data_IF_233583393215
#
_entry.id   IF_233583393215
#
_cell.length_a   1.000
_cell.length_b   1.000
_cell.length_c   1.000
_cell.angle_alpha   90.00
_cell.angle_beta   90.00
_cell.angle_gamma   90.00
#
_symmetry.space_group_name_H-M   'P 1'
#
loop_
_entity.id
_entity.type
_entity.pdbx_description
1 polymer ?
#
# COMPACT_ATOMS: atom_id res chain seq x y z
N UNK A 1 -0.07 -38.15 -54.07
CA UNK A 1 -1.58 -37.99 -53.31
C UNK A 1 -1.39 -36.46 -52.25
N UNK A 2 -2.52 -35.76 -52.77
CA UNK A 2 -2.65 -34.79 -52.95
C UNK A 2 -3.83 -34.54 -51.81
N UNK A 3 -4.00 -34.42 -50.61
CA UNK A 3 -4.61 -34.34 -49.60
C UNK A 3 -5.23 -32.81 -49.90
N UNK A 4 -6.72 -32.99 -50.45
CA UNK A 4 -7.15 -31.60 -50.07
C UNK A 4 -7.73 -31.75 -48.38
N UNK A 5 -7.76 -30.91 -47.72
CA UNK A 5 -8.37 -30.41 -46.44
C UNK A 5 -9.35 -29.30 -47.03
N UNK A 6 -10.61 -30.08 -46.82
CA UNK A 6 -11.51 -29.09 -46.96
C UNK A 6 -12.18 -28.15 -45.50
N UNK A 7 -12.86 -27.10 -45.62
CA UNK A 7 -13.14 -26.23 -44.90
C UNK A 7 -13.79 -27.25 -43.40
N UNK A 8 -14.95 -28.09 -43.65
CA UNK A 8 -16.02 -28.84 -43.03
C UNK A 8 -14.63 -29.88 -42.23
N UNK A 9 -13.65 -30.31 -42.91
CA UNK A 9 -12.58 -31.22 -42.47
C UNK A 9 -12.05 -30.54 -41.35
N UNK A 10 -11.30 -29.58 -41.75
CA UNK A 10 -10.47 -28.68 -40.64
C UNK A 10 -11.46 -28.20 -39.18
N UNK A 11 -12.69 -27.96 -39.41
CA UNK A 11 -13.59 -27.85 -38.51
C UNK A 11 -14.33 -28.59 -37.93
N UNK A 12 -14.34 -29.88 -37.93
CA UNK A 12 -14.83 -31.19 -37.76
C UNK A 12 -13.13 -31.34 -36.67
N UNK A 13 -12.03 -31.35 -37.23
CA UNK A 13 -10.97 -31.74 -36.66
C UNK A 13 -10.23 -30.60 -35.49
N UNK A 14 -10.69 -29.56 -35.23
CA UNK A 14 -10.62 -28.90 -34.68
C UNK A 14 -11.73 -28.79 -32.80
N UNK A 15 -12.95 -29.49 -33.40
CA UNK A 15 -14.29 -29.59 -32.60
C UNK A 15 -13.43 -30.74 -32.01
N UNK A 16 -13.26 -31.94 -32.77
CA UNK A 16 -12.62 -33.15 -32.28
C UNK A 16 -11.60 -32.75 -31.15
N UNK A 17 -10.43 -31.97 -31.37
CA UNK A 17 -9.25 -31.50 -30.59
C UNK A 17 -9.82 -31.14 -29.53
N UNK A 18 -10.95 -30.10 -29.29
CA UNK A 18 -11.26 -29.38 -28.35
C UNK A 18 -12.23 -30.51 -27.60
N UNK A 19 -12.93 -31.09 -27.83
CA UNK A 19 -13.51 -32.27 -27.50
C UNK A 19 -12.34 -33.49 -26.49
N UNK A 20 -11.77 -33.67 -26.97
CA UNK A 20 -10.31 -34.72 -26.46
C UNK A 20 -10.11 -33.45 -25.07
N UNK A 21 -9.66 -32.56 -25.35
CA UNK A 21 -9.06 -31.36 -24.74
C UNK A 21 -9.73 -31.82 -23.12
N UNK A 22 -11.17 -31.25 -23.42
CA UNK A 22 -11.96 -31.37 -22.55
C UNK A 22 -12.50 -32.47 -21.97
N UNK A 23 -12.39 -33.64 -22.48
CA UNK A 23 -12.61 -34.97 -21.65
C UNK A 23 -11.10 -35.41 -21.06
N UNK A 24 -9.93 -34.85 -21.47
CA UNK A 24 -8.58 -35.07 -20.79
C UNK A 24 -8.58 -34.06 -19.67
N UNK A 25 -8.89 -33.08 -19.70
CA UNK A 25 -9.32 -32.02 -18.67
C UNK A 25 -10.23 -32.77 -17.48
N UNK A 26 -11.10 -33.25 -17.97
CA UNK A 26 -12.36 -33.66 -17.08
C UNK A 26 -11.64 -35.35 -16.41
N UNK A 27 -10.94 -35.98 -17.12
CA UNK A 27 -10.69 -37.50 -17.12
C UNK A 27 -9.96 -37.87 -15.48
N UNK A 28 -9.16 -36.58 -15.02
CA UNK A 28 -8.55 -36.44 -13.79
C UNK A 28 -7.18 -37.05 -13.95
N UNK A 29 -6.77 -37.33 -15.57
CA UNK A 29 -5.59 -38.00 -15.49
C UNK A 29 -4.24 -36.98 -15.48
N UNK A 30 -4.64 -35.52 -16.07
CA UNK A 30 -3.60 -34.43 -15.35
C UNK A 30 -3.74 -34.20 -14.13
N UNK A 31 -2.55 -34.76 -13.46
CA UNK A 31 -2.03 -34.31 -12.07
C UNK A 31 -1.65 -32.69 -11.47
N UNK A 32 -2.85 -31.91 -10.81
CA UNK A 32 -2.12 -30.53 -10.45
C UNK A 32 -1.53 -30.65 -9.59
N UNK A 33 -0.96 -31.56 -8.99
CA UNK A 33 -0.44 -31.56 -7.77
C UNK A 33 0.93 -30.33 -7.88
N UNK A 34 1.21 -29.69 -7.16
CA UNK A 34 1.98 -29.06 -7.00
C UNK A 34 3.58 -29.01 -6.31
N UNK A 35 3.66 -29.95 -5.61
CA UNK A 35 5.01 -31.02 -5.83
C UNK A 35 5.58 -31.51 -7.10
N UNK A 36 4.79 -32.09 -7.84
CA UNK A 36 5.52 -32.01 -9.10
C UNK A 36 6.20 -31.23 -9.96
N UNK A 37 5.76 -29.85 -9.71
CA UNK A 37 6.30 -28.83 -10.51
C UNK A 37 5.62 -28.96 -11.93
N UNK A 38 5.83 -28.25 -13.03
CA UNK A 38 5.50 -27.84 -14.25
C UNK A 38 6.31 -28.68 -14.96
N UNK A 39 5.68 -29.29 -15.95
CA UNK A 39 6.36 -29.11 -17.38
C UNK A 39 7.36 -28.55 -17.95
N UNK A 40 8.73 -28.99 -18.20
CA UNK A 40 9.35 -27.83 -18.82
C UNK A 40 9.12 -26.85 -19.78
N UNK A 41 7.87 -27.29 -20.92
CA UNK A 41 7.41 -26.68 -21.84
C UNK A 41 6.34 -25.90 -21.19
N UNK A 42 5.89 -25.87 -20.03
CA UNK A 42 4.67 -25.30 -19.41
C UNK A 42 5.03 -24.02 -18.14
N UNK A 43 6.40 -24.86 -18.19
CA UNK A 43 7.11 -23.80 -17.14
C UNK A 43 7.61 -22.49 -17.83
N UNK A 44 8.42 -23.00 -19.05
CA UNK A 44 8.56 -21.79 -20.15
C UNK A 44 7.81 -20.97 -20.58
N UNK A 45 6.28 -21.80 -21.11
CA UNK A 45 5.45 -21.14 -21.61
C UNK A 45 4.91 -19.64 -20.76
N UNK A 46 4.34 -20.75 -19.05
CA UNK A 46 4.01 -19.73 -18.28
C UNK A 46 4.67 -18.42 -17.93
N UNK A 47 6.00 -18.82 -17.95
CA UNK A 47 7.00 -17.94 -17.64
C UNK A 47 7.29 -16.39 -18.81
N UNK A 48 7.42 -17.01 -20.30
CA UNK A 48 7.16 -16.13 -20.78
C UNK A 48 5.89 -15.49 -21.09
N UNK A 49 4.66 -15.80 -20.89
CA UNK A 49 3.66 -15.00 -20.86
C UNK A 49 3.27 -14.72 -20.01
N UNK A 50 3.45 -14.36 -18.53
CA UNK A 50 4.11 -13.89 -17.56
C UNK A 50 5.48 -12.46 -17.94
N UNK A 51 5.89 -12.64 -18.70
CA UNK A 51 7.24 -11.60 -18.94
C UNK A 51 6.60 -10.60 -20.34
N UNK A 52 5.80 -11.29 -21.20
CA UNK A 52 4.84 -10.35 -21.94
C UNK A 52 4.10 -9.32 -21.78
N UNK A 53 3.36 -10.27 -20.59
CA UNK A 53 2.10 -9.45 -19.81
C UNK A 53 2.42 -8.36 -19.15
N UNK A 54 3.40 -8.73 -18.31
CA UNK A 54 4.00 -7.53 -17.34
C UNK A 54 4.91 -6.21 -18.70
N UNK A 55 5.38 -6.69 -18.96
CA UNK A 55 6.20 -5.64 -20.03
C UNK A 55 4.86 -4.82 -21.19
N UNK A 56 3.79 -5.55 -21.71
CA UNK A 56 2.59 -4.84 -21.96
C UNK A 56 1.55 -3.99 -21.57
N UNK A 57 1.12 -4.45 -20.22
CA UNK A 57 0.39 -3.94 -19.34
C UNK A 57 1.04 -2.68 -18.50
N UNK A 58 2.68 -2.76 -18.19
CA UNK A 58 3.42 -1.83 -17.48
C UNK A 58 3.42 -0.62 -18.51
N UNK A 59 3.55 -0.65 -19.50
CA UNK A 59 4.17 -0.08 -20.59
C UNK A 59 3.08 0.91 -20.82
N UNK A 60 1.91 0.57 -20.37
CA UNK A 60 0.08 1.28 -20.97
C UNK A 60 -0.46 1.71 -19.47
N UNK A 61 -0.61 1.08 -18.53
CA UNK A 61 -1.28 1.12 -17.24
C UNK A 61 -0.43 1.25 -15.97
N UNK A 62 0.92 1.74 -16.15
CA UNK A 62 1.67 1.99 -15.14
C UNK A 62 1.95 3.96 -15.21
N UNK A 63 1.98 4.05 -14.23
CA UNK A 63 2.21 5.51 -14.24
C UNK A 63 3.29 5.82 -14.53
N UNK A 64 3.82 7.38 -15.28
CA UNK A 64 5.18 8.30 -15.53
C UNK A 64 6.44 7.94 -14.01
N UNK A 65 5.51 8.15 -13.20
CA UNK A 65 6.60 8.44 -11.80
C UNK A 65 6.34 6.78 -10.76
N UNK A 66 6.07 5.61 -11.17
CA UNK A 66 6.23 4.30 -10.76
C UNK A 66 6.91 4.46 -9.43
N UNK A 67 8.13 5.22 -9.33
CA UNK A 67 9.02 5.20 -7.75
C UNK A 67 9.18 6.38 -6.96
N UNK A 68 8.49 6.29 -5.73
CA UNK A 68 8.51 7.33 -4.96
C UNK A 68 9.83 7.96 -4.71
N UNK A 69 10.47 9.38 -3.86
CA UNK A 69 11.57 9.54 -3.98
C UNK A 69 12.01 9.60 -2.74
N UNK A 70 10.78 8.99 -1.70
CA UNK A 70 10.79 8.86 0.24
C UNK A 70 9.78 8.06 0.58
N UNK A 71 9.84 7.86 2.09
CA UNK A 71 9.09 6.68 2.28
C UNK A 71 9.56 5.48 2.63
N UNK A 72 10.95 5.22 2.68
CA UNK A 72 11.08 4.31 3.04
C UNK A 72 11.09 3.14 4.07
N UNK A 73 11.35 4.35 5.01
CA UNK A 73 10.82 3.32 6.27
C UNK A 73 9.65 2.43 6.19
N UNK A 74 8.36 2.97 5.80
CA UNK A 74 6.80 2.75 6.18
C UNK A 74 6.73 1.36 5.15
N UNK A 75 7.99 1.33 3.37
CA UNK A 75 8.07 0.70 2.48
C UNK A 75 8.74 -0.75 3.26
N UNK A 76 9.96 -0.97 4.08
CA UNK A 76 10.52 -1.17 4.64
C UNK A 76 9.45 -1.99 5.70
N UNK A 77 9.42 -1.39 6.61
CA UNK A 77 8.23 -1.84 7.68
C UNK A 77 7.30 -3.15 6.98
N UNK A 78 6.48 -2.52 6.12
CA UNK A 78 5.76 -3.93 5.24
C UNK A 78 6.55 -4.89 4.58
N UNK A 79 7.26 -4.43 3.87
CA UNK A 79 8.15 -5.37 3.45
C UNK A 79 8.52 -6.60 4.40
N UNK A 80 9.22 -6.31 5.29
CA UNK A 80 9.64 -7.21 6.61
C UNK A 80 8.36 -7.93 7.06
N UNK A 81 7.22 -7.18 7.52
CA UNK A 81 6.09 -7.71 7.70
C UNK A 81 5.39 -8.82 6.73
N UNK A 82 5.54 -8.71 5.53
CA UNK A 82 4.57 -9.06 4.43
C UNK A 82 5.46 -9.82 2.75
N UNK A 83 6.26 -9.14 2.89
CA UNK A 83 7.13 -9.78 1.75
C UNK A 83 8.71 -10.67 1.92
N UNK A 84 9.19 -10.27 2.92
CA UNK A 84 10.84 -11.04 3.31
C UNK A 84 10.12 -12.48 3.62
N UNK A 85 9.38 -12.96 4.21
CA UNK A 85 9.25 -14.43 4.02
C UNK A 85 9.35 -14.91 2.55
N UNK A 86 8.84 -14.69 2.12
CA UNK A 86 8.72 -14.95 0.75
C UNK A 86 9.48 -15.10 -0.46
N UNK A 87 10.41 -13.50 -0.33
CA UNK A 87 11.27 -12.99 -1.21
C UNK A 87 12.48 -12.79 -0.72
N UNK A 88 12.82 -13.11 0.63
CA UNK A 88 13.92 -13.06 1.72
C UNK A 88 14.47 -11.28 1.67
N UNK A 89 15.39 -10.61 2.30
CA UNK A 89 15.72 -9.52 2.14
C UNK A 89 17.91 -9.38 2.53
N UNK A 90 18.05 -8.34 2.61
CA UNK A 90 19.39 -8.16 2.72
C UNK A 90 20.27 -8.99 4.64
N UNK A 91 20.34 -10.60 4.56
CA UNK A 91 20.43 -11.06 5.73
C UNK A 91 19.76 -11.77 6.41
N UNK A 92 18.55 -11.62 5.71
CA UNK A 92 17.66 -12.59 5.73
C UNK A 92 17.03 -13.56 3.89
N UNK A 93 17.21 -14.97 4.61
CA UNK A 93 16.78 -15.72 3.62
C UNK A 93 15.54 -16.21 3.17
N UNK A 94 14.84 -16.08 2.12
CA UNK A 94 13.56 -16.56 2.09
C UNK A 94 13.16 -18.17 2.65
N UNK A 95 11.97 -18.38 3.26
CA UNK A 95 11.65 -19.38 3.77
C UNK A 95 11.82 -20.30 2.87
N UNK A 96 12.22 -21.56 2.99
CA UNK A 96 12.15 -22.91 2.54
C UNK A 96 11.29 -23.10 1.89
N UNK A 97 9.85 -23.16 2.68
CA UNK A 97 8.43 -23.75 1.97
C UNK A 97 8.59 -22.68 0.87
N UNK A 98 8.47 -21.14 0.78
CA UNK A 98 8.46 -20.65 -0.26
C UNK A 98 9.09 -20.93 -1.51
N UNK A 99 10.20 -21.18 -1.29
CA UNK A 99 11.47 -21.81 -2.15
C UNK A 99 11.29 -23.06 -3.26
N UNK A 100 10.11 -24.36 -2.54
CA UNK A 100 9.45 -24.90 -3.04
C UNK A 100 8.42 -24.89 -3.48
N UNK A 101 7.71 -23.70 -3.34
CA UNK A 101 6.58 -23.42 -4.19
C UNK A 101 6.63 -23.62 -5.95
N UNK A 102 5.65 -23.78 -6.42
CA UNK A 102 5.40 -24.18 -7.65
C UNK A 102 4.38 -23.03 -7.92
N UNK A 103 5.15 -21.58 -9.10
CA UNK A 103 6.80 -20.75 -8.90
C UNK A 103 7.46 -20.85 -7.52
N UNK A 104 8.74 -21.02 -7.81
CA UNK A 104 9.05 -20.53 -6.50
C UNK A 104 9.39 -18.92 -6.31
N UNK A 105 9.35 -18.13 -4.95
CA UNK A 105 9.26 -16.70 -5.05
C UNK A 105 10.99 -16.58 -5.47
N UNK A 106 10.98 -15.47 -6.25
CA UNK A 106 12.78 -14.91 -6.47
C UNK A 106 12.62 -14.26 -5.27
N UNK A 107 14.18 -14.21 -5.34
CA UNK A 107 15.12 -13.31 -4.07
C UNK A 107 14.69 -11.79 -4.34
N UNK A 108 14.78 -11.31 -3.81
CA UNK A 108 14.34 -9.55 -4.56
C UNK A 108 15.23 -8.88 -4.16
N UNK A 109 16.18 -9.47 -3.45
CA UNK A 109 17.71 -8.47 -2.78
C UNK A 109 19.01 -9.25 -4.23
N UNK A 110 18.06 -9.90 -5.04
CA UNK A 110 19.55 -10.55 -6.35
C UNK A 110 18.21 -9.95 -7.40
N UNK A 111 16.81 -10.64 -7.11
CA UNK A 111 16.40 -10.47 -8.96
C UNK A 111 15.78 -9.07 -8.84
N UNK A 112 15.50 -8.43 -8.60
CA UNK A 112 14.83 -7.04 -8.59
C UNK A 112 15.59 -6.20 -9.57
N UNK A 113 16.44 -6.41 -9.61
CA UNK A 113 17.31 -5.76 -11.15
C UNK A 113 16.50 -6.11 -12.37
N UNK A 114 16.40 -7.19 -12.96
CA UNK A 114 16.13 -7.36 -13.89
C UNK A 114 14.57 -6.86 -14.56
N UNK A 115 13.79 -5.99 -13.89
CA UNK A 115 12.64 -5.31 -13.97
C UNK A 115 12.95 -4.07 -14.20
N UNK A 116 12.26 -3.24 -15.10
CA UNK A 116 11.99 -1.95 -15.18
C UNK A 116 11.51 -1.35 -13.66
N UNK A 117 11.54 0.49 -13.37
CA UNK A 117 10.65 0.64 -12.39
C UNK A 117 8.57 0.78 -12.37
N UNK A 118 8.28 0.67 -13.30
CA UNK A 118 6.71 0.80 -14.17
C UNK A 118 6.87 -1.14 -14.25
N UNK A 119 7.24 -1.83 -14.34
CA UNK A 119 7.24 -3.18 -14.24
C UNK A 119 6.86 -3.70 -12.58
N UNK A 120 7.84 -3.30 -12.03
CA UNK A 120 7.54 -3.50 -10.27
C UNK A 120 6.55 -2.61 -9.90
N UNK A 121 6.53 -2.03 -9.94
CA UNK A 121 5.20 -0.91 -10.12
C UNK A 121 3.47 -2.04 -10.60
N UNK A 122 3.77 -2.60 -11.42
CA UNK A 122 2.76 -2.87 -12.11
C UNK A 122 2.57 -4.67 -11.31
N UNK A 123 3.92 -5.17 -11.18
CA UNK A 123 3.67 -6.71 -10.33
C UNK A 123 3.04 -6.24 -8.73
N UNK A 124 4.06 -5.40 -8.29
CA UNK A 124 3.32 -4.95 -6.57
C UNK A 124 2.11 -4.85 -7.17
N UNK A 125 1.42 -3.31 -7.76
CA UNK A 125 0.11 -3.57 -7.86
C UNK A 125 -0.90 -4.82 -8.11
N UNK A 126 -0.80 -5.45 -8.58
CA UNK A 126 -2.07 -6.13 -9.60
C UNK A 126 -1.49 -8.16 -9.15
N UNK A 127 -0.17 -7.97 -8.46
CA UNK A 127 -0.09 -9.41 -8.43
C UNK A 127 0.33 -10.95 -9.23
N UNK A 128 0.76 -11.80 -9.70
CA UNK A 128 0.84 -12.69 -10.57
C UNK A 128 -0.42 -13.64 -10.92
N UNK A 129 -0.93 -14.23 -11.22
CA UNK A 129 -2.14 -14.87 -11.71
C UNK A 129 -1.51 -16.61 -11.38
N UNK A 130 -1.98 -17.12 -10.26
CA UNK A 130 -1.87 -18.34 -10.43
C UNK A 130 -0.47 -18.77 -9.80
N UNK A 131 -0.52 -17.50 -8.90
CA UNK A 131 0.96 -17.78 -7.90
C UNK A 131 0.95 -17.23 -6.48
N UNK A 132 1.70 -17.09 -5.39
CA UNK A 132 1.40 -16.96 -4.10
C UNK A 132 1.30 -15.39 -3.99
N UNK A 133 1.54 -14.48 -4.83
CA UNK A 133 1.82 -13.03 -4.97
C UNK A 133 0.37 -12.54 -5.42
N UNK A 134 0.09 -11.80 -4.18
CA UNK A 134 -1.05 -11.31 -4.71
C UNK A 134 -1.05 -9.76 -5.01
N UNK A 135 -2.10 -9.63 -5.49
CA UNK A 135 -2.27 -7.89 -5.59
C UNK A 135 -2.43 -6.83 -4.45
N UNK A 136 -2.24 -5.43 -4.62
CA UNK A 136 -2.45 -4.74 -3.47
C UNK A 136 -3.46 -4.60 -2.91
N UNK A 137 -4.03 -4.80 -2.22
CA UNK A 137 -5.46 -4.85 -1.45
C UNK A 137 -6.04 -3.71 -1.49
N UNK A 138 -5.00 -2.63 -1.20
CA UNK A 138 -5.45 -1.16 -1.15
C UNK A 138 -5.71 -0.32 -2.54
N UNK A 139 -6.79 -0.13 -3.14
CA UNK A 139 -6.89 0.00 -4.77
C UNK A 139 -6.33 1.14 -5.26
N UNK A 140 -6.49 1.86 -4.07
CA UNK A 140 -6.34 3.68 -4.35
C UNK A 140 -5.09 4.22 -3.77
N UNK A 141 -4.31 3.45 -3.60
CA UNK A 141 -2.89 4.19 -3.02
C UNK A 141 -1.92 3.31 -3.69
N UNK A 142 -1.75 3.96 -4.55
CA UNK A 142 -0.41 3.96 -5.39
C UNK A 142 0.58 4.28 -4.95
N UNK A 143 0.28 5.58 -3.59
CA UNK A 143 1.20 6.20 -3.23
C UNK A 143 2.55 4.85 -2.33
N UNK A 144 1.50 3.83 -1.59
CA UNK A 144 2.28 3.09 -1.31
C UNK A 144 2.80 2.22 -1.96
N UNK A 145 2.30 1.80 -3.28
CA UNK A 145 3.26 1.21 -4.29
C UNK A 145 4.31 1.81 -4.95
N UNK A 146 4.29 2.80 -4.77
CA UNK A 146 5.42 3.81 -5.15
C UNK A 146 6.48 3.86 -4.24
N UNK A 147 6.30 4.14 -3.07
CA UNK A 147 7.12 3.64 -2.31
C UNK A 147 7.65 2.51 -2.19
N UNK A 148 7.32 1.24 -2.03
CA UNK A 148 7.77 -0.23 -2.73
C UNK A 148 8.59 -0.45 -3.44
N UNK A 149 8.37 0.23 -4.50
CA UNK A 149 8.85 0.30 -6.02
C UNK A 149 10.53 0.62 -5.16
N UNK A 150 10.18 1.97 -4.66
CA UNK A 150 11.17 3.01 -4.37
C UNK A 150 12.44 1.97 -3.23
N UNK A 151 11.82 1.61 -2.41
CA UNK A 151 12.44 0.18 -1.62
C UNK A 151 12.99 -1.12 -2.55
N UNK A 152 12.12 -1.46 -3.33
CA UNK A 152 12.83 -3.31 -3.66
C UNK A 152 13.98 -2.45 -4.82
N UNK A 153 13.82 -1.55 -5.19
CA UNK A 153 14.99 -1.25 -6.43
C UNK A 153 16.26 -0.96 -5.53
N UNK A 154 16.11 -0.26 -4.07
CA UNK A 154 17.31 -0.46 -3.19
C UNK A 154 17.65 -1.37 -2.22
N UNK A 155 17.04 -2.08 -2.48
CA UNK A 155 17.24 -3.61 -1.85
C UNK A 155 18.38 -4.44 -1.94
N UNK A 156 18.92 -4.32 -3.25
CA UNK A 156 20.16 -5.48 -3.49
C UNK A 156 21.17 -4.67 -3.08
N UNK A 157 21.31 -3.59 -2.90
CA UNK A 157 22.60 -2.56 -2.48
C UNK A 157 22.75 -2.54 -0.93
N UNK A 158 21.62 -2.99 -0.29
CA UNK A 158 21.15 -2.32 1.23
C UNK A 158 21.95 -3.32 2.01
N UNK A 159 22.39 -2.85 3.24
CA UNK A 159 23.31 -3.75 4.00
C UNK A 159 22.32 -4.58 5.10
N UNK A 160 23.25 -5.48 5.52
CA UNK A 160 21.69 -6.08 6.44
C UNK A 160 21.75 -4.98 7.68
N UNK A 161 22.62 -3.89 8.15
CA UNK A 161 22.71 -3.05 9.18
C UNK A 161 21.85 -1.76 8.98
N UNK A 162 21.55 -1.76 7.39
CA UNK A 162 20.97 -0.76 6.82
C UNK A 162 19.56 -1.11 6.98
N UNK A 163 19.12 -2.44 6.71
CA UNK A 163 18.35 -2.86 6.44
C UNK A 163 16.98 -3.20 7.78
N UNK A 164 17.96 -3.41 8.80
CA UNK A 164 17.48 -3.37 10.39
C UNK A 164 17.27 -2.01 10.58
N UNK A 165 17.94 -0.62 10.35
CA UNK A 165 17.84 0.49 10.46
C UNK A 165 16.90 1.04 10.37
N UNK A 166 16.27 0.65 8.98
CA UNK A 166 15.13 0.89 8.31
C UNK A 166 13.49 -0.10 9.30
N UNK A 167 13.88 -1.00 9.65
CA UNK A 167 12.91 -1.97 10.40
C UNK A 167 12.29 -2.47 11.87
N UNK A 168 14.00 -1.64 12.75
CA UNK A 168 13.52 -2.09 14.11
C UNK A 168 14.20 -0.50 14.29
N UNK A 169 13.55 -0.57 16.28
CA UNK A 169 13.69 0.88 16.97
C UNK A 169 14.21 0.10 18.38
N UNK A 170 15.67 0.59 18.74
CA UNK A 170 15.66 0.05 19.78
C UNK A 170 15.41 0.33 20.91
N UNK A 171 15.40 -0.19 22.28
CA UNK A 171 14.72 0.52 23.74
C UNK A 171 13.37 0.42 23.64
N UNK A 172 12.85 -0.24 23.08
CA UNK A 172 10.91 -0.72 23.27
C UNK A 172 10.74 -2.02 23.96
N UNK A 173 10.96 -2.31 24.81
CA UNK A 173 10.67 -3.54 25.29
C UNK A 173 8.85 -4.01 24.95
N UNK A 174 7.74 -3.53 25.14
CA UNK A 174 6.71 -4.03 24.49
C UNK A 174 6.96 -4.11 23.09
N UNK A 175 6.48 -5.47 22.52
CA UNK A 175 6.63 -6.04 21.60
C UNK A 175 5.61 -5.26 20.17
N UNK A 176 4.38 -5.31 21.03
CA UNK A 176 3.47 -4.23 20.09
C UNK A 176 3.74 -2.73 19.90
N UNK A 177 4.12 -2.43 21.30
CA UNK A 177 4.43 -0.93 20.71
C UNK A 177 5.69 -0.97 19.77
N UNK A 178 6.47 -1.71 20.11
CA UNK A 178 7.67 -1.66 19.55
C UNK A 178 7.71 -2.09 17.95
N UNK A 179 6.40 -2.68 17.66
CA UNK A 179 5.86 -3.08 16.33
C UNK A 179 5.27 -1.70 15.42
N UNK A 180 4.61 -0.72 16.49
CA UNK A 180 4.68 0.09 15.85
C UNK A 180 5.74 1.45 15.61
N UNK A 181 6.30 1.48 16.95
CA UNK A 181 7.18 1.88 16.77
C UNK A 181 8.20 2.38 15.87
N UNK A 182 8.59 0.73 15.24
CA UNK A 182 9.51 0.70 13.65
C UNK A 182 8.87 1.87 12.96
N UNK A 183 7.73 2.06 12.79
CA UNK A 183 7.82 3.17 11.90
C UNK A 183 7.24 4.45 12.80
N UNK A 184 6.41 4.95 13.53
CA UNK A 184 5.87 5.75 13.97
C UNK A 184 6.94 6.62 14.92
N UNK A 185 8.14 5.52 15.74
CA UNK A 185 9.62 6.53 16.15
C UNK A 185 9.03 6.12 17.64
N UNK A 186 10.11 5.01 18.68
CA UNK A 186 9.59 5.49 20.19
C UNK A 186 9.12 6.63 20.07
N UNK A 187 9.16 7.45 20.21
CA UNK A 187 9.12 9.15 20.60
C UNK A 187 7.26 9.75 19.69
N UNK A 188 6.88 8.59 18.58
CA UNK A 188 5.55 8.80 18.12
C UNK A 188 5.46 9.86 17.29
N UNK A 189 6.61 10.38 16.63
CA UNK A 189 6.70 11.15 15.59
C UNK A 189 6.87 11.02 14.06
N UNK A 190 7.14 9.89 14.15
CA UNK A 190 6.94 9.30 12.46
C UNK A 190 8.57 9.45 11.81
N UNK A 191 9.78 9.30 12.80
CA UNK A 191 11.08 9.22 12.34
C UNK A 191 11.52 9.95 11.21
N UNK A 192 10.98 11.12 11.42
CA UNK A 192 11.36 12.39 10.30
C UNK A 192 10.79 12.00 8.88
N UNK A 193 10.04 10.60 8.91
CA UNK A 193 9.42 10.65 7.38
C UNK A 193 7.99 11.41 7.46
N UNK A 194 8.35 11.71 5.81
CA UNK A 194 7.23 12.46 5.56
C UNK A 194 5.85 11.62 4.94
N UNK A 195 6.23 10.62 4.89
CA UNK A 195 5.12 9.92 4.72
C UNK A 195 4.02 9.55 6.24
N UNK A 196 4.94 9.74 7.53
CA UNK A 196 4.66 8.76 8.69
C UNK A 196 3.97 10.05 9.74
N UNK A 197 2.91 9.78 10.14
CA UNK A 197 2.30 10.69 11.20
C UNK A 197 2.57 10.59 12.55
N UNK A 198 2.62 12.16 12.96
CA UNK A 198 2.71 12.22 14.51
C UNK A 198 1.61 11.60 14.91
N UNK A 199 1.68 10.90 16.37
CA UNK A 199 1.09 9.94 16.63
C UNK A 199 1.01 11.26 18.13
N UNK A 200 1.99 11.27 18.90
CA UNK A 200 2.39 11.84 20.04
C UNK A 200 0.68 13.18 19.96
N UNK A 201 0.34 13.63 21.31
CA UNK A 201 -0.63 14.14 21.37
C UNK A 201 -2.18 14.31 20.28
N UNK A 202 -2.23 13.35 19.91
CA UNK A 202 -3.66 13.31 19.16
C UNK A 202 -4.26 12.32 20.27
N UNK A 203 -5.53 12.29 19.81
CA UNK A 203 -6.73 11.97 20.89
C UNK A 203 -6.57 10.32 20.23
N UNK A 204 -6.71 9.84 22.00
CA UNK A 204 -6.71 8.40 21.89
C UNK A 204 -8.07 7.75 21.67
N UNK A 205 -9.07 8.41 21.47
CA UNK A 205 -10.62 7.95 20.65
C UNK A 205 -10.05 7.52 18.89
N UNK A 206 -9.31 8.82 18.77
CA UNK A 206 -9.26 8.64 17.43
C UNK A 206 -8.67 7.69 16.72
N UNK A 207 -7.03 7.49 17.85
CA UNK A 207 -6.01 6.45 17.48
C UNK A 207 -6.63 5.23 17.11
N UNK A 208 -7.51 4.88 18.66
CA UNK A 208 -8.23 3.91 18.58
C UNK A 208 -9.22 4.00 17.38
N UNK A 209 -10.14 4.42 17.15
CA UNK A 209 -10.83 4.35 15.66
C UNK A 209 -10.16 4.12 14.81
N UNK A 210 -8.47 4.73 14.20
CA UNK A 210 -7.88 4.68 12.89
C UNK A 210 -7.55 3.32 13.23
N UNK A 211 -7.14 2.49 14.59
CA UNK A 211 -6.75 1.27 14.20
C UNK A 211 -7.64 0.22 13.70
N UNK A 212 -9.24 0.43 14.78
CA UNK A 212 -10.32 -0.42 14.29
C UNK A 212 -10.51 -0.13 12.60
N UNK A 213 -10.97 1.23 11.97
CA UNK A 213 -10.76 1.26 10.46
C UNK A 213 -9.63 0.73 9.76
N UNK A 214 -8.69 0.61 10.70
CA UNK A 214 -7.71 0.14 9.10
C UNK A 214 -7.83 -1.93 9.43
N UNK A 215 -7.96 -2.12 10.67
CA UNK A 215 -8.08 -3.43 10.71
C UNK A 215 -9.05 -4.05 10.04
N UNK A 216 -10.34 -3.17 10.22
CA UNK A 216 -11.71 -3.84 9.35
C UNK A 216 -11.91 -3.31 7.63
N UNK A 217 -10.38 -2.57 7.36
CA UNK A 217 -10.52 -2.08 5.63
C UNK A 217 -11.52 -0.82 5.78
N UNK A 218 -12.04 -0.59 6.62
CA UNK A 218 -12.61 0.90 6.91
C UNK A 218 -12.43 2.14 6.40
N UNK A 219 -10.90 1.92 6.87
CA UNK A 219 -9.52 3.22 6.16
C UNK A 219 -8.77 2.05 5.15
N UNK A 220 -8.32 2.81 4.20
CA UNK A 220 -7.21 1.86 2.90
C UNK A 220 -6.11 2.11 4.02
N UNK A 221 -5.15 0.85 3.81
CA UNK A 221 -4.13 1.19 3.82
C UNK A 221 -3.57 -0.36 3.76
N UNK A 222 -2.13 -0.89 2.86
CA UNK A 222 -1.92 -2.03 2.79
C UNK A 222 -0.77 -2.42 4.16
N UNK A 223 -0.44 -0.74 4.23
CA UNK A 223 0.59 -1.01 5.51
C UNK A 223 0.42 -0.86 6.83
N UNK A 224 -1.07 0.31 7.18
CA UNK A 224 -1.65 0.25 8.35
C UNK A 224 -2.86 -1.40 8.39
N UNK A 225 -3.09 -1.52 7.67
CA UNK A 225 -3.80 -3.10 7.75
C UNK A 225 -3.21 -3.74 8.14
N UNK A 226 -1.68 -4.14 7.69
CA UNK A 226 -1.25 -5.46 8.37
C UNK A 226 -1.10 -5.22 9.60
N UNK A 227 -0.43 -4.15 10.28
CA UNK A 227 -0.16 -3.65 11.36
C UNK A 227 -1.34 -4.27 12.24
N UNK A 228 -2.40 -3.69 11.86
CA UNK A 228 -3.73 -3.48 13.03
C UNK A 228 -4.45 -4.64 12.62
N UNK A 229 -4.17 -5.93 11.71
CA UNK A 229 -4.60 -7.38 11.38
C UNK A 229 -5.15 -7.83 13.05
N UNK A 230 -3.72 -8.12 13.59
CA UNK A 230 -3.96 -9.24 14.51
C UNK A 230 -3.83 -8.59 16.11
N UNK A 231 -4.74 -6.87 16.18
CA UNK A 231 -4.82 -6.29 16.91
C UNK A 231 -6.11 -6.50 18.09
N UNK A 232 -6.15 -6.65 19.00
CA UNK A 232 -7.45 -7.01 19.61
C UNK A 232 -8.13 -5.15 20.03
N UNK A 233 -9.31 -5.31 20.62
CA UNK A 233 -9.49 -4.19 20.87
C UNK A 233 -9.07 -3.28 21.96
N UNK A 234 -8.60 -4.23 22.78
CA UNK A 234 -7.63 -4.13 24.10
C UNK A 234 -6.24 -3.74 23.66
N UNK A 235 -5.88 -4.13 23.23
CA UNK A 235 -4.57 -3.66 22.39
C UNK A 235 -4.70 -2.09 21.63
N UNK A 236 -5.29 -2.72 21.01
CA UNK A 236 -5.61 -1.30 20.15
C UNK A 236 -6.25 0.20 21.51
N UNK A 237 -6.95 -0.03 22.28
CA UNK A 237 -6.72 1.03 23.14
C UNK A 237 -5.55 1.50 23.84
N UNK A 238 -5.14 0.44 24.58
CA UNK A 238 -3.05 0.56 24.82
C UNK A 238 -2.03 1.19 24.06
N UNK A 239 -2.56 0.83 22.89
CA UNK A 239 -1.64 1.39 21.59
C UNK A 239 -2.13 2.95 21.46
N UNK A 240 -3.49 3.35 21.53
CA UNK A 240 -3.95 4.61 21.31
C UNK A 240 -3.59 5.68 22.76
N UNK A 241 -3.47 5.06 23.79
CA UNK A 241 -3.36 5.48 24.84
C UNK A 241 -2.15 5.70 25.04
N UNK A 242 -1.26 5.07 24.75
CA UNK A 242 0.32 5.22 24.96
C UNK A 242 0.81 6.06 23.90
N UNK A 243 0.52 6.22 22.73
CA UNK A 243 1.25 7.37 21.88
C UNK A 243 0.44 8.63 22.28
N UNK A 244 -0.61 8.55 22.55
CA UNK A 244 -1.28 9.57 22.98
C UNK A 244 -1.03 10.42 23.83
N UNK A 245 -0.73 9.92 24.92
CA UNK A 245 -0.07 10.41 25.69
C UNK A 245 1.20 11.29 25.68
N UNK A 246 2.44 11.26 24.58
CA UNK A 246 3.37 11.41 24.07
C UNK A 246 3.19 12.56 23.67
N UNK A 247 4.36 13.44 23.62
CA UNK A 247 4.45 14.90 23.40
C UNK A 247 4.60 15.20 22.17
N UNK A 248 4.13 15.47 21.05
CA UNK A 248 3.48 15.76 19.84
C UNK A 248 2.37 16.97 19.40
N UNK A 249 1.45 16.70 18.31
CA UNK A 249 0.56 17.55 17.96
C UNK A 249 -0.20 18.57 19.24
N UNK A 250 -0.88 19.39 18.41
CA UNK A 250 -1.38 19.92 19.58
C UNK A 250 -1.15 21.34 19.94
N UNK A 251 0.33 21.78 20.14
CA UNK A 251 0.78 22.56 20.76
C UNK A 251 1.41 23.59 19.47
N UNK A 252 1.27 23.53 18.35
CA UNK A 252 1.35 24.26 17.38
C UNK A 252 0.68 25.51 16.87
N UNK A 253 0.75 26.54 16.72
CA UNK A 253 -0.30 27.83 16.43
C UNK A 253 -0.42 27.39 14.84
N UNK A 254 -1.19 26.88 14.04
CA UNK A 254 -1.68 26.72 12.73
C UNK A 254 -1.14 28.35 12.06
N UNK A 255 -0.38 28.37 10.76
CA UNK A 255 0.27 30.16 10.76
C UNK A 255 0.40 29.73 9.32
N UNK A 256 -0.06 30.52 8.13
CA UNK A 256 0.78 29.98 6.58
C UNK A 256 0.05 31.34 5.99
N UNK A 257 -0.91 30.63 5.09
CA UNK A 257 -1.44 31.75 3.68
C UNK A 257 -2.48 32.32 4.55
N UNK A 258 -2.93 33.75 4.23
CA UNK A 258 -4.31 34.42 4.32
C UNK A 258 -5.72 33.57 4.07
N UNK A 259 -5.09 32.85 2.88
CA UNK A 259 -6.45 31.97 2.47
C UNK A 259 -6.80 30.86 3.27
N UNK A 260 -5.48 30.35 3.75
CA UNK A 260 -5.95 28.77 4.53
C UNK A 260 -6.51 29.49 5.86
N UNK A 261 -5.60 30.20 6.35
CA UNK A 261 -6.43 30.70 7.62
C UNK A 261 -8.12 31.12 7.75
N UNK A 262 -8.22 31.93 6.40
CA UNK A 262 -9.61 31.72 6.29
C UNK A 262 -10.50 30.64 5.97
N UNK A 263 -10.15 29.71 5.16
CA UNK A 263 -10.75 28.35 4.99
C UNK A 263 -10.74 27.98 6.20
N UNK A 264 -10.06 27.71 7.39
CA UNK A 264 -9.82 27.06 8.78
C UNK A 264 -11.15 27.94 9.84
N UNK A 265 -11.12 29.05 9.56
CA UNK A 265 -11.92 30.04 10.48
C UNK A 265 -13.53 29.80 9.78
N UNK A 266 -13.58 30.46 8.77
CA UNK A 266 -14.96 30.58 7.71
C UNK A 266 -15.53 29.92 6.76
N UNK A 267 -14.35 28.58 6.31
CA UNK A 267 -14.80 28.00 5.29
C UNK A 267 -15.13 28.92 3.75
N UNK A 268 -15.40 28.08 3.28
CA UNK A 268 -16.02 28.35 1.65
C UNK A 268 -17.39 28.09 1.36
N UNK A 269 -18.32 29.30 1.33
CA UNK A 269 -19.59 28.86 0.64
C UNK A 269 -20.10 28.72 -0.38
N UNK A 270 -19.09 28.92 -1.34
CA UNK A 270 -19.07 28.93 -2.39
C UNK A 270 -19.66 27.52 -2.60
N UNK A 271 -18.51 26.94 -2.07
CA UNK A 271 -17.84 25.31 -2.45
C UNK A 271 -19.04 24.59 -1.76
N UNK A 272 -19.70 25.18 -0.68
CA UNK A 272 -20.31 24.13 0.66
C UNK A 272 -19.52 23.48 1.51
N UNK A 273 -18.10 24.39 1.68
CA UNK A 273 -16.70 23.81 2.87
C UNK A 273 -17.23 24.35 3.85
N UNK A 274 -17.64 23.68 4.94
CA UNK A 274 -17.72 24.39 6.57
C UNK A 274 -16.50 24.68 6.96
N UNK A 275 -16.29 25.61 7.53
CA UNK A 275 -14.97 25.86 8.90
C UNK A 275 -14.50 24.79 9.23
N UNK A 276 -12.76 24.35 9.12
CA UNK A 276 -12.28 23.46 9.41
C UNK A 276 -12.06 23.42 11.12
N UNK A 277 -12.03 24.59 11.96
CA UNK A 277 -11.98 24.65 13.06
C UNK A 277 -13.53 24.50 13.81
N UNK A 278 -14.55 24.61 12.67
CA UNK A 278 -15.70 23.93 13.31
C UNK A 278 -16.03 22.57 14.27
N UNK A 279 -14.97 21.60 13.54
CA UNK A 279 -15.03 20.47 14.05
C UNK A 279 -13.64 20.18 14.40
N UNK A 280 -12.56 20.75 13.80
CA UNK A 280 -10.75 20.35 14.15
C UNK A 280 -10.13 21.22 15.46
N UNK A 281 -11.00 22.39 16.06
CA UNK A 281 -10.54 22.91 17.15
C UNK A 281 -10.16 22.07 18.17
N UNK A 282 -9.50 22.58 19.44
CA UNK A 282 -9.48 22.26 20.03
C UNK A 282 -10.22 21.89 21.34
N UNK A 283 -10.78 20.69 21.94
CA UNK A 283 -11.58 20.41 22.97
C UNK A 283 -12.86 19.80 21.74
N UNK A 284 -12.60 19.62 20.49
CA UNK A 284 -13.99 18.77 19.68
C UNK A 284 -13.12 17.38 19.68
N UNK A 285 -14.32 16.39 19.29
CA UNK A 285 -13.97 15.12 19.03
C UNK A 285 -13.11 14.73 18.19
N UNK A 286 -12.91 15.57 17.62
CA UNK A 286 -12.30 14.96 15.89
C UNK A 286 -10.57 15.07 15.95
N UNK A 287 -9.84 14.44 15.19
CA UNK A 287 -8.44 14.20 15.57
C UNK A 287 -7.92 16.20 14.95
N UNK A 288 -7.05 16.12 16.27
CA UNK A 288 -5.88 17.41 16.07
C UNK A 288 -5.19 17.92 14.96
N UNK A 289 -5.07 18.70 14.12
CA UNK A 289 -5.00 18.86 13.11
C UNK A 289 -3.64 19.78 13.30
N UNK A 290 -3.43 20.68 14.46
CA UNK A 290 -2.02 21.72 14.20
C UNK A 290 -0.87 21.03 15.02
N UNK A 291 0.18 21.12 14.06
CA UNK A 291 1.34 20.38 14.41
C UNK A 291 1.39 18.76 13.77
N UNK A 292 0.60 18.28 12.78
CA UNK A 292 0.42 17.40 12.42
C UNK A 292 1.64 17.65 10.85
N UNK A 293 1.83 16.42 10.48
CA UNK A 293 2.98 17.10 8.91
C UNK A 293 1.79 17.48 7.41
N UNK A 294 2.72 18.31 7.39
CA UNK A 294 1.88 18.82 6.10
C UNK A 294 1.91 17.98 5.15
N UNK A 295 3.24 16.81 4.82
CA UNK A 295 2.94 15.98 3.81
C UNK A 295 1.94 14.39 4.42
N UNK A 296 1.51 14.47 5.20
CA UNK A 296 0.40 13.71 5.78
C UNK A 296 -1.05 14.10 5.90
N UNK A 297 -0.94 15.48 6.30
CA UNK A 297 -2.40 15.84 5.86
C UNK A 297 -2.67 16.18 4.85
N UNK A 298 -1.98 16.24 2.96
CA UNK A 298 -1.73 17.15 2.60
C UNK A 298 -2.78 15.32 1.27
N UNK A 299 -1.54 14.35 1.69
CA UNK A 299 -1.85 13.47 1.38
C UNK A 299 -2.93 12.76 1.74
N UNK A 300 -3.86 12.97 3.02
CA UNK A 300 -4.90 11.83 3.58
C UNK A 300 -6.20 12.79 2.29
N UNK A 301 -5.89 14.01 2.72
CA UNK A 301 -7.16 15.22 1.90
C UNK A 301 -6.85 14.42 0.07
N UNK A 302 -6.03 14.10 -0.48
CA UNK A 302 -6.33 13.87 -1.37
C UNK A 302 -6.22 12.12 -1.91
N UNK A 303 -6.05 11.66 -0.57
CA UNK A 303 -6.61 9.92 -0.54
C UNK A 303 -8.13 10.14 -0.44
N UNK A 304 -8.77 10.84 0.06
CA UNK A 304 -10.54 11.41 0.49
C UNK A 304 -10.65 12.04 -0.48
N UNK A 305 -10.10 12.65 -1.68
CA UNK A 305 -10.84 13.33 -2.79
C UNK A 305 -11.07 12.19 -3.62
N UNK A 306 -9.48 11.47 -4.31
CA UNK A 306 -9.58 10.61 -4.70
C UNK A 306 -9.20 11.23 -6.24
N UNK A 307 -9.63 10.43 -7.37
CA UNK A 307 -9.15 10.67 -8.35
C UNK A 307 -10.80 11.83 -9.09
N UNK A 308 -10.21 13.13 -9.84
CA UNK A 308 -11.46 14.04 -10.06
C UNK A 308 -12.20 13.40 -11.59
N UNK A 309 -11.47 12.88 -12.44
CA UNK A 309 -11.87 11.95 -13.52
C UNK A 309 -13.27 10.97 -13.27
N UNK A 310 -13.11 10.30 -12.05
CA UNK A 310 -13.78 9.17 -11.84
C UNK A 310 -14.86 9.71 -10.33
N UNK A 311 -15.66 9.48 -10.69
CA UNK A 311 -17.08 9.19 -9.74
C UNK A 311 -17.48 7.81 -9.08
N UNK A 312 -16.12 7.62 -8.39
CA UNK A 312 -16.49 6.23 -7.83
C UNK A 312 -17.40 6.27 -6.57
N UNK A 313 -18.93 5.50 -7.21
CA UNK A 313 -19.63 5.16 -6.03
C UNK A 313 -19.44 4.43 -4.75
N UNK A 314 -18.40 3.91 -4.66
CA UNK A 314 -17.60 3.38 -3.19
C UNK A 314 -17.27 3.95 -2.71
N UNK A 315 -16.76 5.67 -2.78
CA UNK A 315 -16.07 6.65 -2.18
C UNK A 315 -17.07 6.40 -0.72
N UNK A 316 -16.40 6.49 0.14
CA UNK A 316 -17.24 6.37 1.62
C UNK A 316 -17.76 7.64 1.57
N UNK A 317 -19.23 7.93 2.00
CA UNK A 317 -20.26 9.38 2.47
C UNK A 317 -19.83 9.72 3.70
N UNK A 318 -18.71 9.04 4.84
CA UNK A 318 -18.33 9.51 5.75
C UNK A 318 -17.64 11.00 5.85
N UNK A 319 -17.61 11.70 6.46
CA UNK A 319 -18.31 13.36 6.63
C UNK A 319 -16.48 13.84 5.76
N UNK A 320 -15.54 13.38 6.23
CA UNK A 320 -13.72 13.35 5.67
C UNK A 320 -13.74 13.31 4.24
N UNK A 321 -14.39 12.51 3.87
CA UNK A 321 -14.02 12.14 2.05
C UNK A 321 -15.12 13.34 0.71
N UNK A 322 -16.53 13.68 1.75
CA UNK A 322 -17.24 14.43 1.40
C UNK A 322 -16.62 16.18 1.36
N UNK A 323 -15.97 16.37 2.55
CA UNK A 323 -15.16 17.45 2.51
C UNK A 323 -14.12 18.05 2.01
N UNK A 324 -12.98 16.60 1.91
CA UNK A 324 -12.12 16.76 1.13
C UNK A 324 -12.62 17.08 -0.75
N UNK A 325 -13.43 16.49 -0.92
CA UNK A 325 -13.96 16.61 -2.33
C UNK A 325 -14.40 18.45 -2.55
N UNK A 326 -14.61 19.09 -1.77
CA UNK A 326 -15.28 20.44 -1.62
C UNK A 326 -13.77 21.19 -0.88
N UNK A 327 -12.75 20.87 -0.75
CA UNK A 327 -11.23 21.52 -0.85
C UNK A 327 -10.93 21.42 -2.62
N UNK A 328 -11.11 23.10 -2.61
CA UNK A 328 -10.00 23.37 -3.90
C UNK A 328 -8.47 22.99 -4.00
N UNK A 329 -8.23 22.40 -5.12
CA UNK A 329 -6.75 21.10 -5.37
C UNK A 329 -5.86 22.14 -4.72
N UNK A 330 -6.07 23.88 -5.43
CA UNK A 330 -4.75 24.99 -5.04
C UNK A 330 -4.81 25.11 -3.53
N UNK A 331 -5.52 24.47 -2.75
CA UNK A 331 -5.55 24.58 -1.58
C UNK A 331 -5.63 23.83 -0.52
N UNK A 332 -5.34 22.37 -1.23
CA UNK A 332 -4.87 21.31 -0.25
C UNK A 332 -3.32 21.30 0.13
N UNK A 333 -2.16 22.08 -0.66
CA UNK A 333 -1.00 22.30 0.20
C UNK A 333 -1.01 22.83 0.97
N UNK A 334 -1.51 24.41 0.95
CA UNK A 334 -1.49 25.68 2.08
C UNK A 334 -2.50 24.94 3.14
N UNK A 335 -3.52 24.60 3.12
CA UNK A 335 -4.05 23.99 4.33
C UNK A 335 -2.96 23.36 4.60
N UNK A 336 -2.60 22.39 4.16
CA UNK A 336 -1.72 21.41 5.04
C UNK A 336 -0.48 21.92 5.91
N UNK A 337 -0.12 23.13 4.98
CA UNK A 337 1.54 23.64 5.82
C UNK A 337 0.81 24.91 6.79
N UNK A 338 -0.56 25.26 6.71
CA UNK A 338 -1.34 26.29 7.74
C UNK A 338 -1.26 25.51 9.27
N UNK A 339 -1.89 24.41 8.99
CA UNK A 339 -1.80 22.83 10.27
C UNK A 339 -0.52 22.39 10.42
N UNK A 340 0.42 22.16 9.97
CA UNK A 340 1.87 22.07 10.25
C UNK A 340 2.22 23.63 10.65
N UNK A 341 2.05 24.53 11.15
CA UNK A 341 2.81 25.92 11.41
C UNK A 341 3.57 26.39 10.91
N UNK A 342 3.50 26.33 9.35
CA UNK A 342 4.82 26.86 8.34
C UNK A 342 4.24 27.59 7.10
#
# INVERSE_FOLDING_TARGET
MTIRITWARAAAAIVGLALAGLLFAWSGVFNIAASSGHWKITDWFLHWTMRNSVRTYAAVTAPDDPKANEGLVSAAGLFKASCASCHGAPGVRPLPVMQAATPPAPDLSINAREWTDKQIFWILKHGVKYTGMPGWAAKDRDDEVRRMVAFVRVLPEMSPATYRSLTEVPGVTDARIATCAGCHGADGRGRGQPDMPVLGGQSPAYLRAALEAYATGKRQSVVMANAAATLTPEDMTRLADHFAAMPGIGGVTPSGSTAAARIDREGLPKVQLPACASCHAPGKPYPVLAGQRASYIAQRLRNWRGDETVVDARKSQSTMPVIARRIPEDMIDPLAQYFAGR
#
